data_IF_043954408018
#
_entry.id   IF_043954408018
#
_cell.length_a   1.000
_cell.length_b   1.000
_cell.length_c   1.000
_cell.angle_alpha   90.00
_cell.angle_beta   90.00
_cell.angle_gamma   90.00
#
_symmetry.space_group_name_H-M   'P 1'
#
loop_
_entity.id
_entity.type
_entity.pdbx_description
1 polymer ?
#
# COMPACT_ATOMS: atom_id res chain seq x y z
N UNK A 1 4.95 -1.78 27.90
CA UNK A 1 3.92 -2.21 27.19
C UNK A 1 2.41 -2.03 27.84
N UNK A 2 2.40 -1.60 29.12
CA UNK A 2 1.20 -0.98 29.65
C UNK A 2 0.21 -0.33 29.31
N UNK A 3 0.81 0.80 28.18
CA UNK A 3 -0.28 1.34 27.60
C UNK A 3 -0.76 1.37 26.16
N UNK A 4 -0.91 -0.27 25.99
CA UNK A 4 -1.36 -0.73 24.94
C UNK A 4 -2.20 -1.69 25.09
N UNK A 5 -3.21 -1.48 25.08
CA UNK A 5 -4.77 -2.70 25.91
C UNK A 5 -5.28 -2.80 24.72
N UNK A 6 -5.46 -1.90 23.49
CA UNK A 6 -5.97 -2.86 21.92
C UNK A 6 -5.40 -4.14 21.69
N UNK A 7 -6.27 -4.92 20.89
CA UNK A 7 -6.21 -5.84 20.33
C UNK A 7 -5.73 -5.92 18.81
N UNK A 8 -6.18 -4.95 18.72
CA UNK A 8 -5.57 -4.69 16.86
C UNK A 8 -5.05 -3.66 16.83
N UNK A 9 -3.99 -3.79 16.04
CA UNK A 9 -3.39 -2.65 15.91
C UNK A 9 -3.32 -2.22 14.13
N UNK A 10 -3.84 -1.02 13.26
CA UNK A 10 -3.73 -1.05 12.11
C UNK A 10 -2.29 0.38 12.13
N UNK A 11 -1.93 -0.30 11.03
CA UNK A 11 -0.36 0.56 10.60
C UNK A 11 -0.89 1.49 9.20
N UNK A 12 -0.92 2.52 9.62
CA UNK A 12 -1.44 3.71 8.11
C UNK A 12 0.21 4.14 7.30
N UNK A 13 0.02 3.34 6.17
CA UNK A 13 1.63 3.63 5.62
C UNK A 13 1.50 4.66 4.43
N UNK A 14 2.74 5.73 4.28
CA UNK A 14 2.72 6.10 3.12
C UNK A 14 2.98 5.45 1.69
N UNK A 15 2.22 5.82 0.92
CA UNK A 15 2.20 4.27 -0.45
C UNK A 15 3.43 5.19 -1.21
N UNK A 16 4.75 4.49 -1.50
CA UNK A 16 5.57 4.72 -2.73
C UNK A 16 5.66 3.70 -3.82
N UNK A 17 5.91 4.61 -5.17
CA UNK A 17 6.11 3.91 -6.20
C UNK A 17 6.98 4.37 -6.81
N UNK A 18 7.80 3.20 -7.82
CA UNK A 18 8.96 3.85 -8.89
C UNK A 18 10.04 4.16 -7.90
N UNK A 19 10.10 5.10 -6.86
CA UNK A 19 11.35 5.39 -6.35
C UNK A 19 11.02 5.71 -4.69
N UNK A 20 11.91 5.51 -4.19
CA UNK A 20 11.49 5.42 -2.52
C UNK A 20 11.40 7.12 -1.90
N UNK A 21 11.43 8.15 -2.94
CA UNK A 21 11.06 9.19 -2.28
C UNK A 21 9.70 9.72 -3.54
N UNK A 22 9.13 9.04 -4.01
CA UNK A 22 7.68 9.04 -4.56
C UNK A 22 6.39 8.38 -4.38
N UNK A 23 5.72 9.30 -3.83
CA UNK A 23 4.39 8.88 -3.15
C UNK A 23 3.33 9.32 -3.83
N UNK A 24 1.99 8.57 -3.41
CA UNK A 24 0.58 8.98 -3.89
C UNK A 24 0.09 10.01 -2.32
N UNK A 25 -0.07 11.45 -2.67
CA UNK A 25 -0.41 12.22 -1.67
C UNK A 25 -1.70 11.96 -1.12
N UNK A 26 -2.06 11.94 -0.22
CA UNK A 26 -3.57 12.16 0.57
C UNK A 26 -4.15 10.39 0.03
N UNK A 27 -3.07 9.71 0.10
CA UNK A 27 -3.43 7.88 -0.02
C UNK A 27 -2.43 7.60 1.28
N UNK A 28 -3.03 6.71 2.20
CA UNK A 28 -2.68 6.22 3.60
C UNK A 28 -3.13 4.23 3.12
N UNK A 29 -1.88 3.58 2.55
CA UNK A 29 -2.28 2.19 3.12
C UNK A 29 -2.27 1.60 4.04
N UNK A 30 -3.22 1.04 4.39
CA UNK A 30 -3.69 -0.05 5.96
C UNK A 30 -3.38 -1.10 5.68
N UNK A 31 -2.20 -1.88 4.89
CA UNK A 31 -1.69 -3.27 4.80
C UNK A 31 -1.15 -3.75 6.11
N UNK A 32 -0.67 -3.24 7.13
CA UNK A 32 0.48 -4.01 8.35
C UNK A 32 -0.64 -3.59 9.48
N UNK A 33 -0.56 -4.89 9.42
CA UNK A 33 -1.43 -5.34 10.86
C UNK A 33 -0.91 -5.45 12.12
N UNK A 34 -1.13 -5.81 13.28
CA UNK A 34 -0.54 -6.31 14.42
C UNK A 34 -1.61 -6.66 15.03
N UNK A 35 -1.13 -7.61 16.28
CA UNK A 35 -2.16 -8.14 17.88
C UNK A 35 -0.85 -8.35 18.35
N UNK A 36 -1.38 -8.16 20.03
CA UNK A 36 -0.19 -9.66 20.90
C UNK A 36 -0.69 -10.62 20.61
N UNK A 37 0.84 -11.47 21.14
CA UNK A 37 1.38 -13.29 20.71
C UNK A 37 -0.22 -13.81 21.15
N UNK A 38 -0.80 -12.96 22.20
CA UNK A 38 -1.72 -13.62 23.37
C UNK A 38 -2.85 -13.81 22.73
N UNK A 39 -3.17 -12.90 21.64
CA UNK A 39 -4.55 -12.39 20.87
C UNK A 39 -4.40 -13.18 19.90
N UNK A 40 -3.55 -13.59 19.43
CA UNK A 40 -3.16 -14.21 17.53
C UNK A 40 -3.83 -15.18 17.70
N UNK A 41 -5.01 -15.47 17.10
CA UNK A 41 -5.54 -16.81 16.41
C UNK A 41 -4.35 -17.54 15.39
N UNK A 42 -4.51 -16.91 14.41
CA UNK A 42 -3.29 -17.26 13.04
C UNK A 42 -3.17 -16.50 12.46
N UNK A 43 -2.16 -16.51 11.15
CA UNK A 43 -1.60 -15.24 10.38
C UNK A 43 -3.19 -14.66 9.39
N UNK A 44 -3.70 -15.35 8.66
CA UNK A 44 -4.37 -15.31 7.59
C UNK A 44 -5.97 -14.39 8.40
N UNK A 45 -6.39 -15.02 10.31
CA UNK A 45 -7.34 -14.20 10.74
C UNK A 45 -6.57 -12.76 10.66
N UNK A 46 -5.79 -12.32 10.94
CA UNK A 46 -4.97 -11.27 11.24
C UNK A 46 -4.99 -10.47 10.02
N UNK A 47 -4.76 -11.25 9.08
CA UNK A 47 -4.68 -10.84 7.43
C UNK A 47 -5.97 -10.16 6.98
N UNK A 48 -6.97 -11.37 7.46
CA UNK A 48 -8.77 -10.90 6.85
C UNK A 48 -9.08 -9.95 7.76
N UNK A 49 -9.08 -9.51 9.45
CA UNK A 49 -9.54 -8.28 9.80
C UNK A 49 -9.28 -6.93 8.96
N UNK A 50 -10.69 -6.59 9.26
CA UNK A 50 -11.01 -5.30 7.87
C UNK A 50 -9.92 -4.27 8.95
N UNK A 51 -10.07 -3.15 7.65
CA UNK A 51 -8.45 -1.68 7.95
C UNK A 51 -9.02 -0.79 8.94
N UNK A 52 -10.59 -0.99 9.69
CA UNK A 52 -11.00 0.24 9.96
C UNK A 52 -11.42 -0.36 11.39
N UNK A 53 -11.64 0.47 12.76
CA UNK A 53 -12.47 0.50 13.82
C UNK A 53 -13.59 0.62 13.38
N UNK A 54 -14.12 -0.69 14.24
CA UNK A 54 -15.91 -0.44 13.68
C UNK A 54 -16.58 0.44 15.43
N UNK A 55 -17.79 0.92 15.82
CA UNK A 55 -18.26 1.12 16.84
C UNK A 55 -18.52 0.22 17.70
N UNK A 56 -18.18 0.21 18.57
CA UNK A 56 -18.67 -0.70 19.78
C UNK A 56 -20.24 -0.86 19.92
N UNK A 57 -21.07 -0.20 19.51
CA UNK A 57 -22.22 -0.05 19.09
C UNK A 57 -23.40 -1.48 17.95
N UNK A 58 -22.32 -2.07 17.67
CA UNK A 58 -22.64 -2.53 16.37
C UNK A 58 -22.53 -3.82 16.42
N UNK A 59 -23.85 -4.31 16.60
CA UNK A 59 -23.92 -5.65 17.41
C UNK A 59 -23.73 -6.85 16.28
N UNK A 60 -23.69 -6.50 15.16
CA UNK A 60 -22.46 -7.58 14.29
C UNK A 60 -20.70 -7.47 14.12
N UNK A 61 -20.57 -6.46 15.39
CA UNK A 61 -19.12 -7.00 15.65
C UNK A 61 -18.93 -7.72 17.08
N UNK A 62 -19.59 -8.02 17.31
CA UNK A 62 -19.61 -9.43 18.87
C UNK A 62 -19.45 -10.36 18.06
N UNK A 63 -19.62 -10.67 17.02
CA UNK A 63 -20.19 -12.18 16.31
C UNK A 63 -19.17 -12.03 15.51
N UNK A 64 -18.47 -11.48 14.82
CA UNK A 64 -17.60 -11.03 13.56
C UNK A 64 -15.90 -11.63 13.88
N UNK A 65 -15.67 -12.44 13.71
CA UNK A 65 -13.90 -12.94 13.37
C UNK A 65 -13.05 -12.20 12.17
N UNK A 66 -13.71 -10.57 11.66
CA UNK A 66 -13.09 -9.66 11.28
C UNK A 66 -13.12 -8.29 10.99
N UNK A 67 -14.44 -8.24 12.42
CA UNK A 67 -14.84 -6.66 12.48
C UNK A 67 -14.76 -6.35 13.97
N UNK A 68 -13.71 -5.47 14.21
CA UNK A 68 -13.28 -5.27 15.81
C UNK A 68 -13.29 -3.61 15.80
N UNK A 69 -13.97 -3.70 17.19
CA UNK A 69 -14.04 -2.17 17.59
C UNK A 69 -12.77 -1.65 18.97
N UNK A 70 -12.14 -2.80 19.45
CA UNK A 70 -11.30 -3.09 20.06
C UNK A 70 -9.74 -2.56 19.22
N UNK A 71 -9.70 -1.94 18.36
CA UNK A 71 -8.47 -1.43 17.28
C UNK A 71 -8.19 0.27 17.79
N UNK A 72 -6.71 -0.05 17.63
CA UNK A 72 -5.82 1.24 18.08
C UNK A 72 -5.75 1.25 16.07
N UNK A 73 -5.30 2.71 15.83
CA UNK A 73 -5.24 3.06 14.51
C UNK A 73 -3.27 3.76 14.69
N UNK A 74 -2.53 3.40 13.96
CA UNK A 74 -1.15 4.60 13.80
C UNK A 74 -0.80 4.85 12.77
N UNK A 75 -0.77 6.13 12.76
CA UNK A 75 -1.01 7.18 11.96
C UNK A 75 0.06 7.20 11.33
N UNK A 76 1.17 7.41 11.73
CA UNK A 76 2.47 7.13 11.63
C UNK A 76 2.97 5.66 11.40
N UNK A 77 2.55 4.84 10.60
CA UNK A 77 2.95 3.55 10.16
C UNK A 77 4.27 3.23 9.48
N UNK A 78 4.81 4.18 8.64
CA UNK A 78 5.56 4.47 8.23
C UNK A 78 5.64 4.02 6.52
N UNK A 79 5.94 2.92 6.16
CA UNK A 79 5.91 2.92 3.95
C UNK A 79 5.77 2.11 3.99
N UNK A 80 5.43 2.02 2.58
CA UNK A 80 4.58 0.78 2.33
C UNK A 80 5.76 0.98 0.41
N UNK A 81 6.35 0.82 -0.15
CA UNK A 81 6.79 0.48 -1.27
C UNK A 81 6.75 -0.51 -2.39
N UNK A 82 5.77 -0.04 -3.12
CA UNK A 82 5.03 -0.72 -4.61
C UNK A 82 6.07 -0.50 -5.50
N UNK A 83 6.63 -1.31 -6.55
CA UNK A 83 6.74 -1.42 -7.71
C UNK A 83 8.16 -0.47 -8.01
N UNK A 84 9.07 -0.58 -6.95
CA UNK A 84 10.35 0.12 -6.93
C UNK A 84 11.07 -1.33 -7.96
N UNK A 85 11.14 -0.81 -9.08
CA UNK A 85 11.49 -1.84 -10.45
C UNK A 85 11.55 -0.79 -11.62
N UNK A 86 12.41 -1.58 -12.54
CA UNK A 86 12.31 -0.33 -13.91
C UNK A 86 10.83 -1.37 -14.51
N UNK A 87 10.49 -0.90 -15.41
CA UNK A 87 9.32 -0.64 -16.38
C UNK A 87 9.31 -2.14 -16.84
N UNK A 88 10.08 -2.55 -17.30
CA UNK A 88 10.41 -3.86 -18.20
C UNK A 88 10.58 -5.15 -16.64
N UNK A 89 10.81 -4.39 -15.47
CA UNK A 89 10.39 -5.52 -14.36
C UNK A 89 9.39 -5.69 -14.09
N UNK A 90 8.47 -4.45 -14.00
CA UNK A 90 7.14 -3.75 -13.78
C UNK A 90 6.45 -4.93 -14.90
N UNK A 91 6.41 -5.09 -16.82
CA UNK A 91 5.77 -5.57 -17.32
C UNK A 91 5.47 -6.64 -16.91
N UNK A 92 6.55 -7.63 -16.68
CA UNK A 92 6.59 -8.85 -16.42
C UNK A 92 6.13 -9.28 -15.37
N UNK A 93 6.25 -8.02 -14.18
CA UNK A 93 5.42 -8.87 -12.89
C UNK A 93 4.13 -8.43 -13.55
N UNK A 94 3.42 -7.39 -14.16
CA UNK A 94 2.18 -7.40 -14.45
C UNK A 94 1.58 -8.83 -14.94
N UNK A 95 2.44 -9.38 -16.30
CA UNK A 95 1.88 -10.27 -16.94
C UNK A 95 2.01 -11.50 -16.37
N UNK A 96 2.63 -11.24 -15.03
CA UNK A 96 2.60 -12.81 -14.15
C UNK A 96 1.94 -12.99 -13.20
N UNK A 97 0.90 -11.59 -13.04
CA UNK A 97 -0.28 -11.63 -11.66
C UNK A 97 -1.38 -12.11 -12.25
N UNK A 98 -1.97 -13.41 -12.11
CA UNK A 98 -3.27 -14.16 -12.18
C UNK A 98 -4.56 -12.79 -11.85
N UNK A 99 -4.47 -12.27 -10.82
CA UNK A 99 -5.10 -11.21 -9.94
C UNK A 99 -5.46 -10.23 -10.92
N UNK A 100 -5.20 -9.80 -12.40
CA UNK A 100 -5.07 -8.66 -12.91
C UNK A 100 -6.02 -9.10 -14.14
N UNK A 101 -6.99 -9.46 -14.17
CA UNK A 101 -8.25 -9.87 -15.29
C UNK A 101 -7.76 -8.35 -16.49
N UNK A 102 -7.81 -7.19 -15.68
CA UNK A 102 -7.29 -5.64 -16.56
C UNK A 102 -6.23 -5.69 -17.26
N UNK A 103 -5.03 -6.21 -17.14
CA UNK A 103 -3.80 -6.52 -17.81
C UNK A 103 -3.59 -7.22 -18.67
N UNK A 104 -5.01 -8.46 -18.79
CA UNK A 104 -4.83 -9.22 -19.84
C UNK A 104 -6.32 -8.87 -20.93
N UNK A 105 -6.35 -7.84 -20.31
CA UNK A 105 -7.43 -6.73 -21.35
C UNK A 105 -7.41 -5.49 -21.98
N UNK A 106 -6.02 -5.42 -21.83
CA UNK A 106 -5.38 -4.29 -21.74
C UNK A 106 -3.89 -4.07 -21.48
N UNK A 107 -3.39 -5.04 -21.61
CA UNK A 107 -1.92 -4.92 -21.70
C UNK A 107 -1.46 -3.63 -22.08
N UNK A 108 -0.04 -3.67 -20.86
CA UNK A 108 0.73 -2.26 -20.96
C UNK A 108 1.98 -2.87 -21.51
N UNK A 109 2.37 -1.98 -22.65
CA UNK A 109 3.70 -1.91 -22.84
C UNK A 109 5.18 -1.75 -22.19
N UNK A 110 5.98 -1.89 -21.74
CA UNK A 110 7.18 -1.03 -21.38
C UNK A 110 7.29 0.21 -21.73
N UNK A 111 7.32 0.73 -22.66
CA UNK A 111 7.32 1.98 -23.32
C UNK A 111 6.01 2.70 -22.73
N UNK A 112 4.65 1.87 -22.50
CA UNK A 112 3.45 2.90 -22.13
C UNK A 112 4.24 3.21 -20.22
N UNK A 113 5.13 2.15 -19.72
CA UNK A 113 5.11 2.13 -18.54
C UNK A 113 6.32 2.88 -18.55
N UNK A 114 7.12 3.23 -18.96
CA UNK A 114 8.23 4.20 -19.12
C UNK A 114 7.68 5.50 -18.97
N UNK A 115 6.80 5.84 -19.76
CA UNK A 115 5.97 7.47 -19.87
C UNK A 115 5.40 7.74 -18.52
N UNK A 116 4.84 6.54 -17.89
CA UNK A 116 3.74 6.55 -17.31
C UNK A 116 4.65 7.15 -15.78
N UNK A 117 6.13 6.76 -15.84
CA UNK A 117 6.70 6.51 -14.76
C UNK A 117 7.89 7.94 -15.07
N UNK A 118 8.24 8.54 -16.16
CA UNK A 118 8.44 9.87 -16.63
C UNK A 118 7.22 10.67 -16.25
N UNK A 119 6.08 10.36 -16.36
CA UNK A 119 5.22 11.62 -15.82
C UNK A 119 4.98 11.13 -14.16
N UNK A 120 5.40 10.72 -13.57
CA UNK A 120 5.30 10.50 -12.38
C UNK A 120 3.56 10.40 -11.74
N UNK A 121 2.99 9.12 -12.73
CA UNK A 121 1.94 8.40 -12.46
C UNK A 121 1.73 7.27 -11.53
N UNK A 122 1.06 7.09 -10.59
CA UNK A 122 0.90 5.45 -10.31
C UNK A 122 -0.16 5.11 -11.68
N UNK A 123 0.71 3.93 -11.70
CA UNK A 123 0.01 2.90 -13.28
C UNK A 123 -1.33 2.48 -12.86
N UNK A 124 -2.00 2.48 -11.44
CA UNK A 124 -3.26 2.12 -10.91
C UNK A 124 -4.19 3.18 -10.27
N UNK A 125 -5.21 3.80 -10.72
CA UNK A 125 -6.28 4.35 -9.92
C UNK A 125 -6.41 3.78 -9.17
N UNK A 126 -6.25 3.59 -7.33
CA UNK A 126 -6.59 2.96 -6.46
C UNK A 126 -7.96 2.97 -5.70
N UNK A 127 -8.76 4.29 -6.39
CA UNK A 127 -10.09 4.97 -6.05
C UNK A 127 -11.34 4.68 -6.83
N UNK A 128 -10.80 4.33 -7.94
CA UNK A 128 -12.00 3.68 -9.10
C UNK A 128 -12.21 1.90 -8.41
N UNK A 129 -13.70 2.37 -8.75
CA UNK A 129 -14.13 1.05 -8.41
C UNK A 129 -14.13 -0.30 -9.32
N UNK A 130 -13.64 -1.44 -8.21
CA UNK A 130 -13.31 -2.08 -9.41
C UNK A 130 -13.65 -2.82 -10.72
N UNK A 131 -15.27 -2.23 -10.40
CA UNK A 131 -16.57 -3.12 -11.35
C UNK A 131 -16.13 -1.91 -13.05
N UNK A 132 -15.59 -0.86 -12.47
CA UNK A 132 -15.44 0.11 -13.88
C UNK A 132 -13.95 0.01 -14.20
N UNK A 133 -13.64 -1.18 -15.44
CA UNK A 133 -12.70 -1.10 -16.35
C UNK A 133 -12.04 -0.48 -17.20
N UNK A 134 -12.88 0.66 -17.84
CA UNK A 134 -12.17 1.46 -19.14
C UNK A 134 -11.42 2.77 -18.11
N UNK A 135 -10.55 2.97 -18.59
CA UNK A 135 -9.82 4.13 -17.88
C UNK A 135 -9.05 4.00 -16.13
N UNK A 136 -8.56 3.10 -16.19
CA UNK A 136 -7.91 2.27 -14.86
C UNK A 136 -6.25 2.82 -14.75
N UNK A 137 -5.79 2.21 -15.68
CA UNK A 137 -4.80 2.08 -16.23
C UNK A 137 -3.88 3.18 -16.82
N UNK A 138 -2.60 3.82 -16.25
CA UNK A 138 -2.23 5.29 -16.21
C UNK A 138 -2.80 6.49 -16.16
N UNK A 139 -3.99 6.42 -15.25
CA UNK A 139 -5.07 7.70 -14.90
C UNK A 139 -4.52 7.55 -13.29
N UNK A 140 -3.80 7.08 -12.92
CA UNK A 140 -3.65 7.15 -10.77
C UNK A 140 -3.08 8.13 -10.80
N UNK A 141 -3.33 8.65 -9.46
CA UNK A 141 -2.58 10.06 -8.94
C UNK A 141 -1.37 10.26 -9.31
N UNK A 142 -0.86 11.57 -9.63
CA UNK A 142 0.47 12.09 -9.07
C UNK A 142 0.70 11.87 -8.31
N UNK A 143 2.32 11.38 -8.40
CA UNK A 143 3.38 11.17 -7.21
C UNK A 143 4.09 12.23 -6.87
N UNK A 144 4.60 12.64 -5.55
CA UNK A 144 4.62 13.82 -5.21
C UNK A 144 6.07 13.06 -4.67
N UNK A 145 6.92 14.13 -4.49
CA UNK A 145 8.42 14.03 -3.72
C UNK A 145 8.14 14.03 -2.18
N UNK A 146 8.75 12.91 -1.91
CA UNK A 146 8.75 12.83 -0.56
C UNK A 146 10.29 13.98 0.03
N UNK A 147 9.74 14.16 1.89
CA UNK A 147 11.54 14.48 2.57
C UNK A 147 11.85 13.88 2.06
N UNK A 148 13.17 13.92 1.95
CA UNK A 148 14.40 12.40 2.44
C UNK A 148 14.44 12.35 3.90
N UNK A 149 14.68 13.17 4.68
CA UNK A 149 15.03 13.22 6.25
C UNK A 149 13.84 11.96 6.96
N UNK A 150 12.96 12.08 5.96
CA UNK A 150 11.30 11.48 6.33
C UNK A 150 11.45 9.82 5.98
N UNK A 151 12.51 9.41 5.20
CA UNK A 151 13.27 7.82 4.98
C UNK A 151 13.17 6.67 5.53
N UNK A 152 12.97 5.78 5.29
CA UNK A 152 13.83 4.90 6.50
C UNK A 152 15.16 5.20 6.64
N UNK A 153 15.47 5.12 7.79
CA UNK A 153 16.73 5.70 8.07
C UNK A 153 18.29 4.56 7.65
N UNK A 154 17.88 3.40 6.89
CA UNK A 154 18.69 2.54 6.28
C UNK A 154 18.99 3.48 4.84
N UNK A 155 18.02 4.09 4.11
CA UNK A 155 17.77 4.75 3.08
C UNK A 155 18.53 5.89 2.87
N UNK A 156 18.35 6.54 3.97
CA UNK A 156 18.96 7.75 4.63
C UNK A 156 20.48 7.49 4.18
N UNK A 157 20.97 6.50 4.77
CA UNK A 157 22.64 6.42 5.58
C UNK A 157 22.72 5.48 4.21
N UNK A 158 22.61 4.73 3.27
CA UNK A 158 22.92 4.57 1.70
C UNK A 158 22.20 5.14 0.45
N UNK A 159 22.33 6.71 0.74
CA UNK A 159 22.09 7.33 -0.21
C UNK A 159 22.29 6.78 -1.89
N UNK A 160 24.04 6.92 -2.20
CA UNK A 160 24.81 6.57 -2.78
C UNK A 160 24.26 5.11 -3.66
N UNK A 161 24.11 4.33 -2.80
CA UNK A 161 23.62 3.13 -3.42
C UNK A 161 22.13 2.95 -4.10
N UNK A 162 21.84 3.60 -3.30
CA UNK A 162 19.94 4.09 -3.97
C UNK A 162 19.81 5.53 -5.09
N UNK A 163 20.75 6.18 -5.48
CA UNK A 163 20.93 7.34 -6.00
C UNK A 163 19.85 6.83 -7.32
N UNK A 164 20.00 5.70 -7.97
CA UNK A 164 19.13 5.32 -8.67
C UNK A 164 17.42 5.36 -8.57
N UNK A 165 17.21 4.91 -7.60
CA UNK A 165 15.74 4.84 -7.56
C UNK A 165 15.66 6.16 -6.35
N UNK A 166 16.27 6.78 -6.58
CA UNK A 166 15.74 8.20 -5.48
C UNK A 166 15.61 9.27 -6.77
N UNK A 167 14.68 10.02 -7.20
CA UNK A 167 14.16 11.03 -7.63
C UNK A 167 14.67 12.62 -7.72
#
# INVERSE_FOLDING_TARGET
>A
FNKINQKIFLFKQNMFYYKFNLHIPNLKWTGTKGCKKKDLVNPQWLRNIKDRKYSAFRLDTFFSDKKYSNVKTIEDGGWHFSNIKTAKEIEHKLKSYLHHREFDLEPLTTNQIEEIIKNKQAIYDLKVDKRIYKNKIGAGDKLEKFEFSKLPIYIQKNKNNFKEWID
#
